data_IF_975912451176
#
_entry.id   IF_975912451176
#
_cell.length_a   1.000
_cell.length_b   1.000
_cell.length_c   1.000
_cell.angle_alpha   90.00
_cell.angle_beta   90.00
_cell.angle_gamma   90.00
#
_symmetry.space_group_name_H-M   'P 1'
#
loop_
_entity.id
_entity.type
_entity.pdbx_description
1 polymer ?
#
# COMPACT_ATOMS: atom_id res chain seq x y z
N UNK A 1 37.26 32.50 11.73
CA UNK A 1 36.81 31.71 11.37
C UNK A 1 34.92 32.13 11.50
N UNK A 2 34.07 32.41 10.42
CA UNK A 2 32.90 32.96 10.81
C UNK A 2 32.23 31.31 10.62
N UNK A 3 31.26 31.50 11.50
CA UNK A 3 30.18 30.27 11.76
C UNK A 3 29.44 29.58 10.85
N UNK A 4 29.15 28.63 10.43
CA UNK A 4 27.89 28.32 9.16
C UNK A 4 26.51 28.36 9.96
N UNK A 5 25.93 29.60 9.42
CA UNK A 5 24.52 29.15 10.28
C UNK A 5 23.52 28.35 9.55
N UNK A 6 22.71 28.11 10.56
CA UNK A 6 21.72 27.03 9.76
C UNK A 6 19.97 28.00 9.28
N UNK A 7 19.60 26.88 8.67
CA UNK A 7 18.24 27.16 8.34
C UNK A 7 17.94 27.86 6.77
N UNK A 8 17.95 27.40 5.96
CA UNK A 8 17.38 27.62 4.89
C UNK A 8 16.28 26.49 4.69
N UNK A 9 15.44 27.21 5.16
CA UNK A 9 13.75 26.44 5.43
C UNK A 9 13.61 26.25 3.60
N UNK A 10 13.35 24.92 3.44
CA UNK A 10 12.66 24.24 2.19
C UNK A 10 11.28 25.18 2.16
N UNK A 11 11.15 26.07 1.65
CA UNK A 11 9.61 26.54 1.09
C UNK A 11 9.11 25.40 0.31
N UNK A 12 8.49 24.52 1.09
CA UNK A 12 7.09 23.16 0.34
C UNK A 12 6.58 24.11 -0.15
N UNK A 13 6.26 23.79 -1.60
CA UNK A 13 5.72 24.63 -2.62
C UNK A 13 4.30 24.03 -2.73
N UNK A 14 3.02 24.37 -2.95
CA UNK A 14 2.02 24.09 -3.09
C UNK A 14 1.81 22.26 -3.31
N UNK A 15 0.98 21.24 -2.32
CA UNK A 15 0.61 20.16 -2.18
C UNK A 15 0.20 19.54 -3.29
N UNK A 16 -0.68 20.67 -4.80
CA UNK A 16 -1.35 19.91 -5.86
C UNK A 16 -0.70 18.57 -6.33
N UNK A 17 0.85 18.81 -6.82
CA UNK A 17 1.56 18.04 -7.83
C UNK A 17 2.76 17.36 -6.91
N UNK A 18 2.52 17.02 -5.28
CA UNK A 18 3.90 16.41 -4.97
C UNK A 18 3.53 14.48 -4.94
N UNK A 19 4.22 13.81 -5.59
CA UNK A 19 3.95 12.52 -6.17
C UNK A 19 3.52 11.83 -4.62
N UNK A 20 2.73 11.04 -4.53
CA UNK A 20 2.49 10.19 -3.48
C UNK A 20 3.54 9.25 -3.21
N UNK A 21 3.80 9.73 -1.89
CA UNK A 21 4.96 9.15 -0.98
C UNK A 21 4.44 7.86 0.22
N UNK A 22 4.88 6.46 -0.67
CA UNK A 22 4.19 5.32 0.17
C UNK A 22 5.06 4.69 0.45
N UNK A 23 4.82 4.23 1.65
CA UNK A 23 5.69 3.01 3.06
C UNK A 23 5.32 1.89 2.19
N UNK A 24 6.14 1.41 1.72
CA UNK A 24 6.16 -0.19 1.30
C UNK A 24 6.06 -0.87 2.54
N UNK A 25 4.88 -1.86 2.65
CA UNK A 25 4.87 -3.06 3.69
C UNK A 25 4.78 -4.26 2.87
N UNK A 26 6.29 -4.98 2.93
CA UNK A 26 6.03 -6.70 2.22
C UNK A 26 5.54 -7.43 3.35
N UNK A 27 4.87 -8.35 2.86
CA UNK A 27 3.89 -9.10 3.51
C UNK A 27 3.38 -10.54 2.53
N UNK A 28 1.98 -11.05 2.41
CA UNK A 28 1.23 -12.00 2.49
C UNK A 28 -0.38 -11.67 2.33
N UNK A 29 -0.65 -11.61 1.06
CA UNK A 29 -2.44 -11.16 1.05
C UNK A 29 -2.84 -12.85 1.01
N UNK A 30 -4.14 -12.73 1.77
CA UNK A 30 -4.23 -14.10 1.28
C UNK A 30 -6.12 -13.78 1.24
N UNK A 31 -6.69 -14.38 0.38
CA UNK A 31 -8.28 -14.37 0.08
C UNK A 31 -8.81 -14.64 1.08
N UNK A 32 -9.78 -13.91 2.04
CA UNK A 32 -10.59 -14.62 2.84
C UNK A 32 -12.02 -14.68 2.18
N UNK A 33 -11.98 -13.95 1.91
CA UNK A 33 -13.54 -13.82 1.14
C UNK A 33 -13.88 -13.89 -0.26
N UNK A 34 -14.70 -14.09 -0.98
CA UNK A 34 -15.28 -14.13 -2.51
C UNK A 34 -16.52 -13.17 -2.62
N UNK A 35 -16.76 -12.09 -3.04
CA UNK A 35 -18.41 -11.27 -2.67
C UNK A 35 -18.65 -10.82 -4.29
N UNK A 36 -19.02 -11.80 -5.60
CA UNK A 36 -19.30 -11.49 -6.68
C UNK A 36 -18.35 -11.09 -7.25
N UNK A 37 -18.01 -9.53 -7.70
CA UNK A 37 -16.95 -9.31 -8.26
C UNK A 37 -15.92 -8.24 -7.62
N UNK A 38 -15.66 -9.18 -5.89
CA UNK A 38 -14.62 -8.79 -5.47
C UNK A 38 -14.28 -9.69 -4.47
N UNK A 39 -13.06 -10.08 -4.15
CA UNK A 39 -11.83 -10.19 -3.74
C UNK A 39 -11.22 -9.59 -2.09
N UNK A 40 -12.24 -10.18 -0.96
CA UNK A 40 -11.62 -9.87 -0.02
C UNK A 40 -10.50 -10.43 0.55
N UNK A 41 -9.51 -9.70 0.53
CA UNK A 41 -8.31 -9.68 0.96
C UNK A 41 -7.74 -9.72 2.37
N UNK A 42 -7.07 -10.44 3.29
CA UNK A 42 -6.23 -10.22 4.44
C UNK A 42 -4.85 -10.29 4.51
N UNK A 43 -4.23 -9.41 4.88
CA UNK A 43 -2.71 -9.06 4.62
C UNK A 43 -1.95 -9.06 5.48
N UNK A 44 -0.49 -9.51 5.58
CA UNK A 44 -0.10 -10.17 6.88
C UNK A 44 1.47 -9.83 6.52
N UNK A 45 1.94 -8.83 7.57
CA UNK A 45 2.12 -8.53 8.83
C UNK A 45 0.87 -7.33 8.81
N UNK A 46 0.20 -7.43 9.56
CA UNK A 46 -0.68 -6.09 9.96
C UNK A 46 -2.27 -6.47 10.06
N UNK A 47 -2.30 -7.96 9.72
CA UNK A 47 -3.91 -7.80 9.11
C UNK A 47 -5.01 -7.09 8.94
N UNK A 48 -4.66 -6.55 7.85
CA UNK A 48 -5.37 -5.42 7.27
C UNK A 48 -6.03 -5.68 5.84
N UNK A 49 -7.32 -5.34 5.65
CA UNK A 49 -8.08 -5.80 4.94
C UNK A 49 -8.09 -4.67 3.61
N UNK A 50 -8.16 -5.39 2.64
CA UNK A 50 -8.63 -4.72 1.21
C UNK A 50 -9.64 -5.94 0.55
N UNK A 51 -10.31 -4.81 -0.41
CA UNK A 51 -11.32 -5.49 -1.42
C UNK A 51 -10.45 -5.44 -2.76
N UNK A 52 -10.32 -6.07 -3.40
CA UNK A 52 -9.79 -5.88 -4.56
C UNK A 52 -10.77 -6.48 -5.93
N UNK A 53 -10.67 -6.07 -7.22
CA UNK A 53 -11.53 -6.85 -8.06
C UNK A 53 -11.25 -8.52 -8.04
N UNK A 54 -12.25 -9.36 -8.41
CA UNK A 54 -11.70 -10.58 -8.15
C UNK A 54 -11.18 -11.00 -9.79
N UNK A 55 -10.06 -11.86 -10.05
CA UNK A 55 -9.34 -12.24 -11.17
C UNK A 55 -9.90 -13.61 -11.63
N UNK A 56 -9.83 -14.18 -12.69
CA UNK A 56 -10.30 -15.31 -12.94
C UNK A 56 -8.92 -16.38 -12.68
N UNK A 57 -9.56 -17.56 -11.80
CA UNK A 57 -8.73 -18.31 -10.71
C UNK A 57 -8.20 -18.46 -9.18
N UNK A 58 -8.94 -17.25 -8.68
CA UNK A 58 -8.82 -17.13 -7.21
C UNK A 58 -9.78 -17.87 -6.68
N UNK A 59 -9.37 -18.18 -5.53
CA UNK A 59 -10.15 -18.93 -4.75
C UNK A 59 -10.05 -18.37 -3.36
N UNK A 60 -10.91 -19.01 -2.40
CA UNK A 60 -10.76 -18.70 -0.75
C UNK A 60 -9.54 -19.65 -0.21
N UNK A 61 -8.66 -19.16 0.69
CA UNK A 61 -7.91 -19.50 0.75
C UNK A 61 -6.09 -19.55 0.20
N UNK A 62 -6.55 -19.01 -1.05
CA UNK A 62 -5.39 -18.78 -1.94
C UNK A 62 -4.28 -17.09 -1.36
N UNK A 63 -2.91 -17.69 -1.16
CA UNK A 63 -2.52 -16.66 -1.12
C UNK A 63 -1.57 -15.97 -2.23
N UNK A 64 -0.88 -14.45 -1.63
CA UNK A 64 0.03 -13.59 -3.06
C UNK A 64 0.58 -13.44 -1.86
N UNK A 65 1.97 -13.18 -2.07
CA UNK A 65 3.40 -12.04 -2.24
C UNK A 65 2.75 -10.74 -2.43
N UNK A 66 2.23 -9.96 -1.33
CA UNK A 66 1.85 -8.37 -1.45
C UNK A 66 2.67 -7.81 -1.18
N UNK A 67 2.50 -6.33 -1.40
CA UNK A 67 3.04 -5.03 -0.99
C UNK A 67 1.92 -4.42 -0.30
N UNK A 68 2.12 -3.85 0.90
CA UNK A 68 1.24 -3.16 1.33
C UNK A 68 1.47 -1.63 1.32
N UNK A 69 0.97 -0.65 0.19
CA UNK A 69 1.44 0.89 -0.07
C UNK A 69 0.77 1.66 1.10
N UNK A 70 1.30 1.99 2.07
CA UNK A 70 0.75 3.04 2.89
C UNK A 70 0.94 4.42 3.01
N UNK A 71 -0.17 5.05 2.59
CA UNK A 71 0.56 6.78 2.07
C UNK A 71 0.92 7.55 3.44
N UNK A 72 2.03 8.25 3.26
CA UNK A 72 2.55 9.32 4.02
C UNK A 72 1.36 10.01 4.57
N UNK A 73 0.80 10.07 6.04
CA UNK A 73 0.26 10.71 6.65
C UNK A 73 -0.06 12.27 6.38
N UNK A 74 1.05 13.05 6.03
CA UNK A 74 1.49 14.24 5.64
C UNK A 74 0.63 14.17 3.99
N UNK A 75 -0.09 13.66 3.18
CA UNK A 75 -0.26 13.33 2.42
C UNK A 75 -2.39 12.64 2.43
N UNK A 76 -3.22 13.10 2.51
CA UNK A 76 -4.31 12.63 2.70
C UNK A 76 -5.16 12.11 1.28
N UNK A 77 -4.37 13.03 0.57
CA UNK A 77 -5.03 12.29 -0.81
C UNK A 77 -4.76 11.38 -1.40
N UNK A 78 -3.83 11.10 -0.88
CA UNK A 78 -2.77 9.37 -0.90
C UNK A 78 -3.86 8.40 -0.72
N UNK A 79 -4.42 7.33 -1.10
CA UNK A 79 -5.22 6.61 -0.96
C UNK A 79 -4.07 4.96 0.13
N UNK A 80 -4.05 4.22 1.05
CA UNK A 80 -3.26 3.04 1.29
C UNK A 80 -3.81 1.69 -0.23
N UNK A 81 -3.06 1.20 -0.96
CA UNK A 81 -3.82 0.17 -1.47
C UNK A 81 -2.37 -1.06 -1.80
N UNK A 82 -2.88 -2.25 -2.15
CA UNK A 82 -2.90 -3.44 -1.73
C UNK A 82 -1.91 -3.92 -2.97
N UNK A 83 -1.00 -3.94 -3.60
CA UNK A 83 -0.47 -4.85 -4.33
C UNK A 83 -0.24 -6.08 -4.59
N UNK A 84 -0.63 -7.08 -5.26
CA UNK A 84 -0.59 -8.57 -5.11
C UNK A 84 0.66 -8.77 -6.07
N UNK A 85 1.95 -9.14 -5.78
CA UNK A 85 3.61 -9.62 -6.69
C UNK A 85 2.72 -10.84 -7.46
N UNK A 86 2.94 -11.97 -6.67
CA UNK A 86 2.55 -13.39 -7.26
C UNK A 86 2.25 -14.26 -6.15
N UNK A 87 1.70 -15.15 -6.62
CA UNK A 87 0.74 -16.57 -5.93
C UNK A 87 1.88 -17.24 -4.84
N UNK A 88 1.75 -16.86 -3.85
CA UNK A 88 2.47 -18.30 -2.50
C UNK A 88 1.51 -19.76 -2.66
N UNK A 89 1.70 -20.56 -3.99
CA UNK A 89 1.37 -21.83 -3.70
C UNK A 89 0.17 -21.85 -4.72
N UNK A 90 0.44 -23.41 -4.87
CA UNK A 90 -0.22 -23.63 -6.30
C UNK A 90 -1.97 -24.33 -6.38
#
# INVERSE_FOLDING_TARGET
>A
MPAPSPAGKATAAPAENTPCAYHEQRGIAQIVTLSGEKAGFLFFPGERRQALPVRPGWVPGLEFRALWLEPDAAQPHCAPHLELVEPIGP
#
